data_IF_185461055339
#
_entry.id   IF_185461055339
#
_cell.length_a   1.000
_cell.length_b   1.000
_cell.length_c   1.000
_cell.angle_alpha   90.00
_cell.angle_beta   90.00
_cell.angle_gamma   90.00
#
_symmetry.space_group_name_H-M   'P 1'
#
loop_
_entity.id
_entity.type
_entity.pdbx_description
1 polymer ?
#
# COMPACT_ATOMS: atom_id res chain seq x y z
N UNK A 1 -10.93 -14.32 1.27
CA UNK A 1 -9.23 -14.51 1.08
C UNK A 1 -8.88 -15.39 2.56
N UNK A 2 -8.26 -16.32 2.52
CA UNK A 2 -7.37 -17.44 3.49
C UNK A 2 -6.41 -16.47 4.37
N UNK A 3 -5.82 -16.73 5.42
CA UNK A 3 -4.85 -16.28 5.78
C UNK A 3 -3.49 -17.03 5.24
N UNK A 4 -2.62 -16.56 4.99
CA UNK A 4 -1.10 -17.03 5.12
C UNK A 4 -0.44 -18.13 6.00
N UNK A 5 -0.01 -19.13 6.00
CA UNK A 5 0.48 -20.00 7.18
C UNK A 5 2.09 -19.07 7.76
N UNK A 6 2.35 -19.43 8.65
CA UNK A 6 3.95 -18.64 9.02
C UNK A 6 5.05 -19.46 8.03
N UNK A 7 4.77 -20.32 7.58
CA UNK A 7 6.00 -21.08 6.64
C UNK A 7 6.14 -20.25 5.38
N UNK A 8 5.04 -19.88 5.03
CA UNK A 8 4.69 -19.34 3.36
C UNK A 8 5.12 -17.78 3.45
N UNK A 9 4.60 -17.66 4.44
CA UNK A 9 5.17 -15.96 5.28
C UNK A 9 6.78 -16.09 5.10
N UNK A 10 7.44 -16.58 5.85
CA UNK A 10 9.19 -16.75 6.08
C UNK A 10 9.64 -17.59 5.11
N UNK A 11 8.94 -17.58 4.14
CA UNK A 11 9.55 -18.63 2.79
C UNK A 11 9.24 -16.77 1.79
N UNK A 12 8.41 -16.01 1.89
CA UNK A 12 8.19 -14.68 1.38
C UNK A 12 9.17 -13.73 1.91
N UNK A 13 9.52 -13.70 2.74
CA UNK A 13 10.55 -12.50 3.32
C UNK A 13 11.40 -13.18 2.72
N UNK A 14 12.52 -14.35 2.70
CA UNK A 14 13.51 -15.20 2.92
C UNK A 14 14.20 -14.71 1.11
N UNK A 15 13.05 -15.09 0.24
CA UNK A 15 13.10 -14.39 -0.68
C UNK A 15 12.90 -13.11 -1.43
N UNK A 16 12.32 -12.11 -0.83
CA UNK A 16 11.79 -11.07 -1.26
C UNK A 16 13.85 -10.27 -0.52
N UNK A 17 13.87 -10.64 0.52
CA UNK A 17 15.51 -10.06 1.06
C UNK A 17 16.72 -10.38 0.03
N UNK A 18 16.31 -11.39 -0.31
CA UNK A 18 17.29 -12.07 -1.78
C UNK A 18 17.47 -11.52 -2.79
N UNK A 19 16.40 -11.26 -3.24
CA UNK A 19 15.56 -10.23 -4.94
C UNK A 19 16.44 -8.87 -4.12
N UNK A 20 15.76 -8.33 -3.29
CA UNK A 20 16.20 -6.95 -3.16
C UNK A 20 17.57 -6.96 -2.93
N UNK A 21 18.41 -7.41 -2.51
CA UNK A 21 20.03 -7.12 -1.88
C UNK A 21 20.48 -7.74 -3.38
N UNK A 22 19.98 -8.40 -4.50
CA UNK A 22 20.62 -8.77 -5.57
C UNK A 22 20.44 -7.49 -6.82
N UNK A 23 19.01 -6.86 -6.79
CA UNK A 23 18.82 -6.10 -7.61
C UNK A 23 18.32 -4.65 -7.09
N UNK A 24 18.77 -4.40 -5.76
CA UNK A 24 18.69 -3.17 -5.41
C UNK A 24 17.26 -2.61 -5.32
N UNK A 25 16.18 -3.31 -5.17
CA UNK A 25 14.86 -2.63 -5.15
C UNK A 25 14.24 -1.84 -4.34
N UNK A 26 14.31 -1.02 -4.72
CA UNK A 26 13.71 0.08 -3.40
C UNK A 26 12.15 -0.13 -2.94
N UNK A 27 12.49 -0.04 -1.40
CA UNK A 27 10.99 -0.63 -0.91
C UNK A 27 10.17 0.35 -1.57
N UNK A 28 9.39 1.53 -2.25
CA UNK A 28 8.88 1.92 -2.86
C UNK A 28 8.27 1.03 -4.18
N UNK A 29 8.92 0.08 -4.59
CA UNK A 29 8.89 -0.76 -5.60
C UNK A 29 8.46 -2.03 -5.24
N UNK A 30 8.33 -2.59 -3.86
CA UNK A 30 7.66 -3.72 -3.34
C UNK A 30 6.55 -3.52 -3.11
N UNK A 31 5.45 -4.20 -4.24
CA UNK A 31 4.10 -3.82 -4.44
C UNK A 31 2.80 -5.12 -4.75
N UNK A 32 2.03 -5.38 -4.38
CA UNK A 32 1.24 -6.08 -5.00
C UNK A 32 0.35 -6.33 -6.02
N UNK A 33 0.12 -7.10 -6.62
CA UNK A 33 -0.49 -7.37 -8.44
C UNK A 33 -1.84 -6.32 -8.12
N UNK A 34 -2.58 -5.80 -7.06
CA UNK A 34 -3.59 -5.21 -7.07
C UNK A 34 -2.79 -3.93 -7.50
N UNK A 35 -1.93 -3.07 -7.04
CA UNK A 35 -1.92 -1.82 -6.42
C UNK A 35 -1.43 -1.44 -8.27
N UNK A 36 -0.81 -2.58 -8.86
CA UNK A 36 -0.82 -2.65 -10.56
C UNK A 36 -1.30 -2.57 -11.29
N UNK A 37 -2.84 -3.48 -11.55
CA UNK A 37 -3.64 -3.81 -11.67
C UNK A 37 -5.07 -3.79 -10.86
N UNK A 38 -5.62 -2.59 -10.12
CA UNK A 38 -6.75 -2.40 -9.18
C UNK A 38 -7.90 -3.27 -9.87
N UNK A 39 -8.12 -2.62 -11.35
CA UNK A 39 -9.06 -2.91 -11.83
C UNK A 39 -9.59 -4.66 -12.60
N UNK A 40 -8.44 -5.48 -11.96
CA UNK A 40 -8.87 -6.56 -12.37
C UNK A 40 -8.26 -7.49 -11.48
N UNK A 41 -7.20 -6.93 -10.86
CA UNK A 41 -6.65 -7.98 -9.76
C UNK A 41 -6.60 -7.58 -8.32
N UNK A 42 -7.03 -8.47 -7.10
CA UNK A 42 -7.38 -8.60 -5.55
C UNK A 42 -6.37 -8.93 -5.06
N UNK A 43 -5.21 -9.74 -5.56
CA UNK A 43 -3.98 -10.65 -4.91
C UNK A 43 -2.84 -9.34 -4.51
N UNK A 44 -1.95 -9.73 -3.93
CA UNK A 44 -2.36 -10.99 -2.62
C UNK A 44 -3.65 -10.74 -1.55
N UNK A 45 -4.04 -9.62 -1.20
CA UNK A 45 -5.64 -9.43 -0.66
C UNK A 45 -5.19 -8.95 0.80
N UNK A 46 -6.22 -8.40 1.34
CA UNK A 46 -6.30 -8.07 2.67
C UNK A 46 -5.68 -8.50 3.76
N UNK A 47 -5.66 -10.05 3.76
CA UNK A 47 -5.03 -10.82 4.78
C UNK A 47 -3.40 -11.05 4.31
N UNK A 48 -2.98 -10.63 3.76
CA UNK A 48 -1.50 -10.64 3.27
C UNK A 48 -0.62 -9.77 4.15
N UNK A 49 0.20 -10.06 4.91
CA UNK A 49 1.05 -9.21 6.27
C UNK A 49 2.00 -8.21 5.93
N UNK A 50 1.53 -7.42 5.33
CA UNK A 50 2.00 -6.43 4.62
C UNK A 50 2.91 -5.47 6.18
N UNK A 51 2.31 -5.64 7.02
CA UNK A 51 3.50 -4.94 8.20
C UNK A 51 4.28 -5.83 8.53
N UNK A 52 4.11 -6.63 8.35
CA UNK A 52 5.41 -7.90 8.94
C UNK A 52 6.28 -7.73 7.63
N UNK A 53 6.23 -7.56 6.56
CA UNK A 53 7.33 -7.35 5.44
C UNK A 53 8.21 -6.34 5.83
N UNK A 54 7.23 -5.16 5.95
CA UNK A 54 8.01 -4.09 6.49
C UNK A 54 9.14 -4.24 7.39
N UNK A 55 8.41 -4.94 8.62
CA UNK A 55 8.99 -5.11 9.78
C UNK A 55 10.62 -5.86 9.55
N UNK A 56 10.55 -6.90 8.45
CA UNK A 56 11.42 -7.28 7.72
C UNK A 56 12.49 -6.24 7.15
N UNK A 57 12.12 -4.80 6.73
CA UNK A 57 12.84 -4.25 6.37
C UNK A 57 12.33 -4.59 4.24
N UNK A 58 11.14 -5.23 4.50
CA UNK A 58 11.02 -5.61 2.75
C UNK A 58 9.42 -4.45 2.63
N UNK A 59 9.47 -3.46 1.65
CA UNK A 59 8.44 -2.90 0.96
C UNK A 59 8.16 -1.63 2.43
N UNK A 60 7.45 -0.95 2.14
CA UNK A 60 6.55 0.70 2.80
C UNK A 60 5.73 0.20 3.54
N UNK A 61 5.90 0.64 4.76
CA UNK A 61 4.26 0.61 5.71
C UNK A 61 4.62 1.22 6.78
N UNK A 62 4.33 2.83 7.01
CA UNK A 62 4.15 3.63 7.44
C UNK A 62 3.33 3.32 9.20
N UNK A 63 4.53 4.08 10.04
CA UNK A 63 3.23 3.63 11.05
C UNK A 63 2.30 4.54 11.15
N UNK A 64 1.01 3.76 11.97
CA UNK A 64 -0.53 4.51 11.73
C UNK A 64 0.14 6.14 12.88
N UNK A 65 -0.21 7.37 12.55
CA UNK A 65 -0.09 8.51 13.60
C UNK A 65 -1.69 8.18 14.33
N UNK A 66 -2.12 8.71 15.60
CA UNK A 66 -3.19 8.55 16.07
C UNK A 66 -3.21 10.07 15.87
N UNK A 67 -2.62 11.00 15.28
CA UNK A 67 -3.17 12.16 15.08
C UNK A 67 -3.87 12.22 13.71
N UNK A 68 -5.15 12.84 14.08
CA UNK A 68 -6.44 13.11 12.84
C UNK A 68 -5.51 13.92 11.95
N UNK A 69 -5.74 14.07 10.57
CA UNK A 69 -5.05 15.26 9.50
C UNK A 69 -5.71 16.13 10.01
N UNK A 70 -4.42 17.29 10.03
CA UNK A 70 -4.97 18.84 10.69
C UNK A 70 -5.92 19.71 9.78
N UNK A 71 -6.72 18.86 8.78
CA UNK A 71 -7.33 19.32 7.62
C UNK A 71 -7.77 18.42 7.03
N UNK A 72 -9.15 18.76 6.68
CA UNK A 72 -10.64 17.74 5.55
C UNK A 72 -9.48 18.07 4.30
N UNK A 73 -8.66 16.99 4.31
CA UNK A 73 -8.79 16.78 2.60
C UNK A 73 -9.69 16.77 1.70
N UNK A 74 -9.32 17.41 0.26
CA UNK A 74 -10.54 17.52 -0.93
C UNK A 74 -10.04 16.14 -1.21
N UNK A 75 -11.19 16.08 -2.38
CA UNK A 75 -10.87 14.75 -2.65
C UNK A 75 -9.95 14.71 -4.39
N UNK A 76 -9.94 15.45 -4.63
CA UNK A 76 -8.60 15.82 -5.69
C UNK A 76 -7.49 15.89 -5.61
N UNK A 77 -6.82 16.19 -4.30
CA UNK A 77 -5.49 16.09 -3.55
C UNK A 77 -5.68 14.82 -2.97
N UNK A 78 -6.28 14.48 -2.47
CA UNK A 78 -5.92 12.82 -2.43
C UNK A 78 -6.70 11.38 -3.48
N UNK A 79 -6.97 12.15 -4.63
CA UNK A 79 -6.64 10.96 -6.05
C UNK A 79 -5.30 11.21 -6.37
N UNK A 80 -4.55 12.92 -6.18
CA UNK A 80 -3.36 12.89 -6.91
C UNK A 80 -2.68 12.46 -6.45
N UNK A 81 -2.83 12.34 -5.00
CA UNK A 81 -1.54 11.45 -3.74
C UNK A 81 -1.71 10.06 -4.36
N UNK A 82 -2.83 9.61 -4.88
CA UNK A 82 -3.53 8.19 -5.02
C UNK A 82 -2.65 8.20 -5.95
N UNK A 83 -2.26 8.66 -7.64
CA UNK A 83 -1.94 8.50 -8.38
C UNK A 83 -0.15 8.74 -8.15
N UNK A 84 0.56 9.75 -7.17
CA UNK A 84 1.38 10.10 -7.48
C UNK A 84 2.11 8.62 -6.97
N UNK A 85 1.44 8.36 -5.97
CA UNK A 85 2.21 6.25 -5.57
C UNK A 85 2.19 5.47 -6.34
N UNK A 86 1.94 5.65 -7.61
CA UNK A 86 1.29 4.53 -8.57
C UNK A 86 0.27 4.35 -8.78
N UNK A 87 -0.96 4.35 -8.62
CA UNK A 87 -1.96 3.91 -8.72
C UNK A 87 -2.75 4.62 -9.52
N UNK A 88 -3.23 3.48 -10.70
CA UNK A 88 -4.03 4.42 -12.00
C UNK A 88 -5.41 5.01 -11.56
N UNK A 89 -5.57 6.45 -11.09
CA UNK A 89 -7.06 7.00 -11.10
C UNK A 89 -7.87 7.49 -12.24
N UNK A 90 -7.41 7.17 -13.10
CA UNK A 90 -7.97 7.56 -14.75
C UNK A 90 -8.65 6.89 -14.75
N UNK A 91 -9.91 7.22 -16.03
CA UNK A 91 -10.90 6.35 -16.90
C UNK A 91 -12.07 5.50 -16.28
N UNK A 92 -12.16 6.22 -14.66
CA UNK A 92 -13.13 5.57 -13.74
C UNK A 92 -12.56 4.66 -12.89
N UNK A 93 -11.32 4.79 -12.53
CA UNK A 93 -10.17 3.39 -12.00
C UNK A 93 -10.30 3.89 -10.41
N UNK A 94 -10.80 5.27 -9.73
CA UNK A 94 -10.36 5.69 -8.83
C UNK A 94 -11.25 4.80 -7.71
N UNK A 95 -12.07 4.20 -8.06
CA UNK A 95 -12.72 3.34 -6.55
C UNK A 95 -12.32 2.14 -6.56
N UNK A 96 -11.47 1.57 -7.93
CA UNK A 96 -10.71 0.56 -8.08
C UNK A 96 -9.41 0.47 -7.46
N UNK A 97 -8.88 1.83 -7.18
CA UNK A 97 -7.63 2.17 -6.56
C UNK A 97 -7.64 2.23 -5.69
N UNK A 98 -8.38 3.41 -4.98
CA UNK A 98 -8.85 3.57 -3.38
C UNK A 98 -8.85 1.56 -2.82
N UNK A 99 -9.81 0.81 -3.27
CA UNK A 99 -9.94 -0.30 -3.01
C UNK A 99 -8.82 -1.27 -2.77
N UNK A 100 -7.44 -1.21 -3.48
CA UNK A 100 -6.70 -1.95 -3.89
C UNK A 100 -5.92 -0.83 -2.86
N UNK A 101 -5.66 0.15 -2.71
CA UNK A 101 -4.93 0.91 -1.49
C UNK A 101 -5.27 0.62 -0.22
N UNK A 102 -6.57 0.02 -0.30
CA UNK A 102 -7.35 0.05 1.11
C UNK A 102 -6.61 -1.64 1.58
N UNK A 103 -6.96 -2.35 0.54
CA UNK A 103 -6.28 -4.18 0.62
C UNK A 103 -4.85 -4.21 1.26
N UNK A 104 -3.99 -3.05 0.76
CA UNK A 104 -2.73 -2.72 1.25
C UNK A 104 -2.59 -2.22 2.65
N UNK A 105 -3.20 -0.90 2.73
CA UNK A 105 -2.66 -0.01 3.66
C UNK A 105 -3.70 -0.52 4.92
N UNK A 106 -4.78 -0.19 4.88
CA UNK A 106 -6.11 -0.19 5.25
C UNK A 106 -7.05 -1.62 5.56
N UNK A 107 -6.59 -2.47 6.00
CA UNK A 107 -7.33 -3.93 5.55
C UNK A 107 -8.31 -4.32 6.60
N UNK A 108 -8.46 -3.70 7.20
CA UNK A 108 -9.92 -3.54 8.56
C UNK A 108 -11.08 -2.75 7.47
N UNK A 109 -10.83 -2.39 6.18
CA UNK A 109 -12.11 -1.82 5.73
C UNK A 109 -11.38 -1.51 3.76
N UNK A 110 -11.92 -2.38 3.28
CA UNK A 110 -11.79 -1.92 1.77
C UNK A 110 -12.76 -1.57 0.90
N UNK A 111 -13.49 -0.98 1.03
CA UNK A 111 -14.76 -0.49 0.80
C UNK A 111 -14.65 0.56 -0.60
N UNK A 112 -13.68 0.84 -0.91
CA UNK A 112 -13.48 1.56 -1.87
C UNK A 112 -13.79 2.89 -1.59
N UNK A 113 -13.99 3.25 -0.52
CA UNK A 113 -14.44 4.94 -0.19
C UNK A 113 -13.47 5.81 0.26
N UNK A 114 -13.19 7.03 -0.17
CA UNK A 114 -12.36 7.79 0.85
C UNK A 114 -13.20 8.69 1.79
N UNK A 115 -12.51 7.79 2.73
CA UNK A 115 -13.49 8.23 4.24
C UNK A 115 -11.62 9.21 4.86
N UNK A 116 -12.07 9.71 6.11
CA UNK A 116 -11.34 10.45 6.60
C UNK A 116 -9.93 9.71 7.13
N UNK A 117 -10.22 8.11 7.87
CA UNK A 117 -9.29 7.08 8.16
C UNK A 117 -8.63 6.70 6.47
N UNK A 118 -9.09 6.51 5.57
CA UNK A 118 -8.01 6.14 4.03
C UNK A 118 -7.48 7.30 3.60
N UNK A 119 -7.68 8.84 3.92
CA UNK A 119 -7.47 9.75 3.57
C UNK A 119 -6.45 10.43 4.34
N UNK A 120 -5.97 9.67 5.45
CA UNK A 120 -5.11 10.20 6.77
C UNK A 120 -3.89 9.08 6.24
N UNK A 121 -4.35 8.16 6.06
CA UNK A 121 -3.62 6.92 5.96
C UNK A 121 -2.73 6.89 4.93
N UNK A 122 -3.67 7.05 3.73
CA UNK A 122 -3.11 7.79 2.28
C UNK A 122 -1.52 8.79 2.28
N UNK A 123 -2.04 9.93 3.04
CA UNK A 123 -1.15 10.94 3.26
C UNK A 123 0.34 10.24 4.29
N UNK A 124 0.31 9.03 4.99
CA UNK A 124 1.84 9.12 5.85
C UNK A 124 2.18 7.98 4.71
N UNK A 125 1.35 7.66 3.82
CA UNK A 125 1.93 6.54 3.16
C UNK A 125 2.95 7.21 1.61
N UNK A 126 2.04 8.44 1.35
CA UNK A 126 2.70 9.36 0.55
C UNK A 126 4.01 9.45 1.12
N UNK A 127 3.88 10.32 2.48
CA UNK A 127 5.24 10.92 3.07
C UNK A 127 6.59 9.41 3.20
N UNK A 128 6.05 8.58 3.05
CA UNK A 128 6.95 7.14 3.10
C UNK A 128 7.19 7.08 2.20
N UNK A 129 6.31 7.10 0.92
CA UNK A 129 6.89 6.90 -0.60
C UNK A 129 8.06 7.75 -1.02
N UNK A 130 7.37 9.48 -0.75
CA UNK A 130 8.55 10.20 -1.12
C UNK A 130 9.79 9.69 -0.50
N UNK A 131 10.11 9.72 0.86
CA UNK A 131 10.99 9.37 1.66
C UNK A 131 11.91 8.23 0.94
N UNK A 132 11.21 7.26 0.34
CA UNK A 132 11.99 5.76 -0.33
C UNK A 132 11.89 6.26 -1.54
N UNK A 133 11.56 7.31 -2.30
CA UNK A 133 12.07 7.35 -3.84
C UNK A 133 12.78 8.14 -3.68
N UNK A 134 13.10 9.18 -2.60
CA UNK A 134 14.44 9.96 -2.46
C UNK A 134 15.83 9.73 -2.01
N UNK A 135 15.51 8.86 -1.68
CA UNK A 135 16.93 7.77 -1.53
C UNK A 135 17.07 6.84 -2.37
#
# INVERSE_FOLDING_TARGET
YCRFPEVQMASVEALCADLISRHSIPAHRVVGHSDIAPDRKTDPGELFDWPRLARAGIGIWPPANASEPECERDIAGSLADLAAIGYCTTGGLANSALTAFQRRFRQNRCDGRLDRETAARLSEVRAAFDRARGR
#
